data_IF_070609601957
#
_entry.id   IF_070609601957
#
_cell.length_a   1.000
_cell.length_b   1.000
_cell.length_c   1.000
_cell.angle_alpha   90.00
_cell.angle_beta   90.00
_cell.angle_gamma   90.00
#
_symmetry.space_group_name_H-M   'P 1'
#
loop_
_entity.id
_entity.type
_entity.pdbx_description
1 polymer ?
#
# COMPACT_ATOMS: atom_id res chain seq x y z
N UNK A 1 24.16 -6.38 -0.30
CA UNK A 1 24.00 -5.42 0.61
C UNK A 1 24.38 -3.96 0.45
N UNK A 2 23.64 -2.91 -0.14
CA UNK A 2 23.83 -1.84 -0.60
C UNK A 2 24.02 -1.00 0.36
N UNK A 3 25.03 0.78 -0.13
CA UNK A 3 24.77 1.42 1.36
C UNK A 3 24.75 2.85 0.65
N UNK A 4 24.00 3.14 1.01
CA UNK A 4 23.16 4.56 -0.09
C UNK A 4 24.13 5.92 0.85
N UNK A 5 24.52 6.83 0.62
CA UNK A 5 24.83 8.14 1.79
C UNK A 5 24.11 9.53 1.46
N UNK A 6 23.45 9.65 2.70
CA UNK A 6 22.77 11.21 2.24
C UNK A 6 23.67 12.15 3.04
N UNK A 7 23.62 13.62 2.92
CA UNK A 7 23.74 14.93 3.89
C UNK A 7 22.52 15.69 4.28
N UNK A 8 21.94 15.79 5.23
CA UNK A 8 20.57 15.91 5.25
C UNK A 8 21.44 17.31 6.10
N UNK A 9 20.47 18.39 5.27
CA UNK A 9 21.31 19.77 5.88
C UNK A 9 20.06 20.31 7.28
N UNK A 10 20.78 20.98 8.17
CA UNK A 10 20.41 21.22 9.52
C UNK A 10 19.79 22.94 9.21
N UNK A 11 18.73 23.03 9.94
CA UNK A 11 18.22 24.35 10.05
C UNK A 11 19.39 25.04 11.08
N UNK A 12 20.31 25.78 10.91
CA UNK A 12 20.97 26.88 11.00
C UNK A 12 22.22 26.86 10.62
N UNK A 13 22.55 25.91 9.63
CA UNK A 13 23.65 25.60 8.56
C UNK A 13 24.49 23.96 9.14
N UNK A 14 25.42 23.66 8.46
CA UNK A 14 25.87 22.28 7.85
C UNK A 14 24.80 21.33 7.76
N UNK A 15 25.06 19.81 7.82
CA UNK A 15 24.63 18.63 7.15
C UNK A 15 25.35 17.41 8.32
N UNK A 16 24.24 16.76 8.75
CA UNK A 16 24.27 15.84 9.43
C UNK A 16 24.45 14.18 8.51
N UNK A 17 25.84 13.94 8.25
CA UNK A 17 25.69 12.77 7.18
C UNK A 17 24.64 11.56 7.89
N UNK A 18 24.36 10.73 6.99
CA UNK A 18 23.25 9.62 7.18
C UNK A 18 23.39 8.81 6.25
N UNK A 19 23.24 7.30 6.13
CA UNK A 19 23.78 6.31 5.82
C UNK A 19 22.28 5.49 6.09
N UNK A 20 21.93 5.16 4.95
CA UNK A 20 20.61 4.20 4.45
C UNK A 20 21.19 2.60 3.96
N UNK A 21 21.78 1.71 4.71
CA UNK A 21 21.80 0.37 4.31
C UNK A 21 20.18 -0.47 3.70
N UNK A 22 20.69 -0.93 2.50
CA UNK A 22 19.83 -1.60 1.40
C UNK A 22 19.99 -3.49 1.75
N UNK A 23 19.26 -3.98 2.16
CA UNK A 23 19.21 -5.51 1.53
C UNK A 23 18.10 -5.70 0.61
N UNK A 24 18.31 -6.50 0.24
CA UNK A 24 17.50 -7.54 -1.25
C UNK A 24 16.12 -7.23 -0.81
N UNK A 25 15.22 -7.18 0.38
CA UNK A 25 14.03 -6.67 0.95
C UNK A 25 13.72 -5.34 1.13
N UNK A 26 14.57 -4.73 1.39
CA UNK A 26 14.16 -2.77 1.86
C UNK A 26 15.38 -2.19 2.76
N UNK A 27 15.27 -0.93 3.41
CA UNK A 27 15.80 -0.48 3.84
C UNK A 27 16.28 -1.42 5.34
N UNK A 28 17.13 -1.21 5.87
CA UNK A 28 17.72 -1.57 7.40
C UNK A 28 17.04 -0.67 8.47
N UNK A 29 15.92 -0.87 9.05
CA UNK A 29 15.64 -0.08 9.98
C UNK A 29 16.33 -0.79 11.64
N UNK A 30 17.03 0.14 12.72
CA UNK A 30 17.73 -0.59 13.61
C UNK A 30 17.27 0.46 15.16
N UNK A 31 16.67 -0.56 15.85
CA UNK A 31 16.03 0.47 17.42
C UNK A 31 16.53 -0.77 18.31
N UNK A 32 16.85 -0.04 19.17
CA UNK A 32 17.00 -0.36 20.61
C UNK A 32 17.80 -2.18 20.55
N UNK A 33 18.85 -2.00 19.67
CA UNK A 33 19.70 -3.15 19.55
C UNK A 33 18.86 -4.09 18.28
N UNK A 34 17.57 -4.17 17.73
CA UNK A 34 17.18 -4.97 16.57
C UNK A 34 17.50 -4.18 15.30
N UNK A 35 17.82 -4.86 14.42
CA UNK A 35 17.47 -4.47 13.14
C UNK A 35 16.54 -5.24 12.31
N UNK A 36 15.93 -4.62 11.65
CA UNK A 36 15.00 -5.60 10.79
C UNK A 36 14.94 -4.55 9.30
N UNK A 37 14.93 -5.41 8.50
CA UNK A 37 14.46 -5.09 6.89
C UNK A 37 12.95 -5.03 6.64
N UNK A 38 12.82 -3.76 5.83
CA UNK A 38 11.47 -3.72 5.89
C UNK A 38 10.98 -3.44 4.47
N UNK A 39 10.58 -4.55 3.97
CA UNK A 39 9.48 -4.44 2.24
C UNK A 39 8.21 -3.16 2.59
N UNK A 40 8.30 -2.72 1.94
CA UNK A 40 7.03 -1.55 2.00
C UNK A 40 6.32 -1.21 1.05
N UNK A 41 5.09 -1.43 0.43
CA UNK A 41 4.68 -1.72 -0.98
C UNK A 41 4.48 0.20 -0.97
N UNK A 42 4.43 1.05 -0.06
CA UNK A 42 4.92 2.60 -0.02
C UNK A 42 6.00 3.29 -1.20
N UNK A 43 6.59 1.90 -1.23
CA UNK A 43 8.03 2.75 -1.63
C UNK A 43 8.09 2.12 -3.41
N UNK A 44 7.16 1.54 -3.87
CA UNK A 44 6.82 0.84 -5.32
C UNK A 44 6.59 1.99 -6.19
N UNK A 45 6.95 2.48 -7.34
CA UNK A 45 6.22 3.08 -8.13
C UNK A 45 5.11 2.93 -8.02
N UNK A 46 3.62 3.71 -8.23
CA UNK A 46 2.54 3.90 -8.25
C UNK A 46 1.76 4.80 -9.10
N UNK A 47 0.78 4.53 -9.88
CA UNK A 47 -0.20 5.59 -10.29
C UNK A 47 -1.32 5.90 -9.36
N UNK A 48 -0.71 6.44 -8.76
CA UNK A 48 -2.09 6.63 -6.72
C UNK A 48 -2.37 8.17 -7.75
N UNK A 49 -1.52 8.93 -8.06
CA UNK A 49 -1.95 10.39 -8.43
C UNK A 49 -3.04 10.01 -9.78
N UNK A 50 -3.19 9.63 -10.74
CA UNK A 50 -4.03 9.35 -11.85
C UNK A 50 -4.74 8.64 -11.27
N UNK A 51 -5.06 7.03 -10.72
CA UNK A 51 -6.48 6.90 -10.08
C UNK A 51 -7.02 7.61 -9.24
N UNK A 52 -6.56 8.69 -8.47
CA UNK A 52 -7.19 9.67 -7.89
C UNK A 52 -7.93 10.73 -9.03
N UNK A 53 -7.36 11.13 -9.73
CA UNK A 53 -7.95 12.14 -10.96
C UNK A 53 -8.90 11.34 -11.80
N UNK A 54 -8.75 9.81 -11.83
CA UNK A 54 -9.62 8.90 -12.58
C UNK A 54 -11.16 8.68 -11.41
N UNK A 55 -10.84 8.56 -10.70
CA UNK A 55 -11.81 8.77 -9.18
C UNK A 55 -12.99 9.76 -9.54
N UNK A 56 -11.99 10.83 -9.76
CA UNK A 56 -12.56 12.55 -9.82
C UNK A 56 -13.69 12.82 -10.48
N UNK A 57 -12.99 12.08 -12.10
CA UNK A 57 -13.63 11.99 -12.97
C UNK A 57 -14.93 11.02 -13.30
N UNK A 58 -14.89 10.02 -12.89
CA UNK A 58 -15.80 9.05 -12.97
C UNK A 58 -17.24 9.17 -12.88
N UNK A 59 -18.30 9.06 -13.65
CA UNK A 59 -19.58 9.14 -13.62
C UNK A 59 -20.49 7.44 -13.66
N UNK A 60 -19.54 6.40 -13.09
CA UNK A 60 -20.23 5.70 -12.67
C UNK A 60 -19.29 4.42 -11.88
N UNK A 61 -19.94 3.23 -11.03
CA UNK A 61 -19.47 3.08 -10.29
C UNK A 61 -17.93 1.91 -11.66
N UNK A 62 -18.58 1.41 -12.40
CA UNK A 62 -17.82 0.84 -13.37
C UNK A 62 -15.95 1.70 -13.48
N UNK A 63 -16.83 2.79 -14.15
CA UNK A 63 -15.54 3.57 -14.12
C UNK A 63 -14.45 4.43 -12.82
N UNK A 64 -15.68 4.30 -11.78
CA UNK A 64 -14.21 4.22 -10.19
C UNK A 64 -13.73 3.17 -10.12
N UNK A 65 -14.22 1.61 -10.23
CA UNK A 65 -13.35 0.78 -9.92
C UNK A 65 -12.27 0.92 -11.01
N UNK A 66 -12.51 0.66 -12.34
CA UNK A 66 -11.66 0.96 -13.15
C UNK A 66 -10.25 2.25 -12.52
N UNK A 67 -10.57 3.43 -12.18
CA UNK A 67 -9.44 4.22 -12.04
C UNK A 67 -8.78 3.66 -10.79
N UNK A 68 -9.59 3.21 -9.92
CA UNK A 68 -8.80 2.45 -8.62
C UNK A 68 -7.62 1.02 -9.13
N UNK A 69 -7.28 0.86 -10.31
CA UNK A 69 -6.73 -0.02 -10.67
C UNK A 69 -5.08 0.27 -10.66
N UNK A 70 -4.97 1.18 -10.33
CA UNK A 70 -3.15 1.82 -10.23
C UNK A 70 -3.48 2.65 -9.03
N UNK A 71 -4.27 2.46 -8.18
CA UNK A 71 -3.70 2.55 -7.03
C UNK A 71 -2.74 1.86 -6.26
N UNK A 72 -1.90 1.92 -5.86
CA UNK A 72 -1.14 0.29 -5.07
C UNK A 72 -0.98 0.93 -3.63
N UNK A 73 -0.79 1.58 -3.13
CA UNK A 73 -0.47 2.03 -1.74
C UNK A 73 -0.91 3.84 -1.27
N UNK A 74 -1.28 3.86 0.15
CA UNK A 74 -1.74 2.75 0.83
C UNK A 74 -2.94 2.18 0.56
N UNK A 75 -2.91 0.36 1.03
CA UNK A 75 -4.25 -0.11 0.87
C UNK A 75 -5.59 1.06 1.91
N UNK A 76 -6.34 1.15 1.54
CA UNK A 76 -7.68 1.87 1.98
C UNK A 76 -8.71 1.81 1.11
N UNK A 77 -10.17 2.23 2.21
CA UNK A 77 -11.23 1.62 1.61
C UNK A 77 -11.77 3.78 0.98
N UNK A 78 -11.82 3.27 -0.26
CA UNK A 78 -12.92 4.35 -1.37
C UNK A 78 -14.07 3.88 -1.21
N UNK A 79 -14.62 4.73 -0.56
CA UNK A 79 -16.58 5.08 -0.66
C UNK A 79 -16.80 5.02 -2.03
N UNK A 80 -18.23 4.75 -2.54
CA UNK A 80 -18.65 5.53 -3.72
C UNK A 80 -19.91 5.79 -3.31
N UNK A 81 -20.55 6.59 -4.15
CA UNK A 81 -22.00 6.87 -3.79
C UNK A 81 -22.41 7.76 -5.24
N UNK A 82 -23.33 7.58 -6.11
CA UNK A 82 -23.94 8.34 -7.45
C UNK A 82 -25.09 8.64 -7.25
N UNK A 83 -26.08 9.61 -8.40
CA UNK A 83 -26.91 9.96 -8.33
C UNK A 83 -28.10 9.03 -8.81
N UNK A 84 -27.68 8.01 -9.31
CA UNK A 84 -28.82 6.83 -9.28
C UNK A 84 -28.97 6.13 -8.15
N UNK A 85 -28.44 6.34 -6.88
CA UNK A 85 -28.80 5.49 -5.82
C UNK A 85 -27.86 4.58 -5.70
N UNK A 86 -26.98 4.08 -6.28
CA UNK A 86 -25.77 3.32 -5.79
C UNK A 86 -24.99 3.27 -4.75
N UNK A 87 -24.79 2.54 -4.39
CA UNK A 87 -23.07 2.65 -3.45
C UNK A 87 -22.54 1.44 -3.43
N UNK A 88 -21.21 2.25 -2.73
CA UNK A 88 -20.12 0.79 -2.69
C UNK A 88 -19.06 1.46 -1.76
N UNK A 89 -17.87 -0.06 -1.59
CA UNK A 89 -16.50 0.47 -0.91
C UNK A 89 -16.35 -0.83 -2.00
N UNK A 90 -14.59 0.33 -2.29
CA UNK A 90 -13.73 -0.70 -2.62
C UNK A 90 -12.24 -0.87 -1.93
N UNK A 91 -11.63 -1.55 -1.58
CA UNK A 91 -9.85 -1.54 -1.16
C UNK A 91 -9.23 -2.06 -2.09
N UNK A 92 -8.66 -1.21 -2.54
CA UNK A 92 -7.47 -0.84 -3.78
C UNK A 92 -6.35 -1.42 -2.92
N UNK A 93 -5.18 -1.76 -3.92
CA UNK A 93 -4.00 -1.43 -3.14
C UNK A 93 -3.57 -2.83 -3.25
N UNK A 94 -2.20 -2.97 -2.62
CA UNK A 94 -1.06 -4.11 -3.11
C UNK A 94 -1.35 -4.59 -1.59
N UNK A 95 -1.85 -5.98 -2.02
CA UNK A 95 -1.67 -7.36 -0.97
C UNK A 95 -0.87 -8.43 -1.25
N UNK A 96 0.34 -7.91 -0.53
CA UNK A 96 1.43 -9.16 -0.52
C UNK A 96 1.01 -10.37 -0.17
N UNK A 97 1.37 -11.52 -0.71
CA UNK A 97 1.28 -12.60 -0.59
C UNK A 97 2.64 -13.49 -0.26
N UNK A 98 3.21 -13.82 0.67
CA UNK A 98 4.07 -14.28 1.65
C UNK A 98 4.47 -16.33 1.34
N UNK A 99 5.47 -16.22 1.05
CA UNK A 99 5.73 -18.37 0.37
C UNK A 99 5.10 -19.33 1.80
N UNK A 100 5.38 -19.26 2.90
CA UNK A 100 5.15 -19.75 3.67
C UNK A 100 4.34 -19.50 5.49
N UNK A 101 4.67 -18.28 5.59
CA UNK A 101 4.32 -17.12 6.92
C UNK A 101 3.01 -17.38 6.85
N UNK A 102 2.48 -16.51 8.15
CA UNK A 102 1.63 -15.75 8.64
C UNK A 102 2.32 -14.27 8.77
N UNK A 103 2.39 -13.67 8.46
CA UNK A 103 3.31 -11.67 8.04
C UNK A 103 2.55 -11.23 9.65
N UNK A 104 2.58 -12.05 10.72
CA UNK A 104 1.97 -11.26 12.57
C UNK A 104 3.44 -10.53 12.15
N UNK A 105 4.63 -11.13 12.65
CA UNK A 105 5.49 -10.68 13.24
C UNK A 105 6.68 -10.62 12.17
N UNK A 106 7.85 -10.30 12.03
CA UNK A 106 9.11 -10.08 11.46
C UNK A 106 9.35 -11.54 11.27
N UNK A 107 9.84 -11.36 9.48
CA UNK A 107 9.62 -12.77 8.73
C UNK A 107 11.09 -12.93 8.79
N UNK A 108 11.50 -14.35 8.37
CA UNK A 108 13.14 -14.59 8.37
C UNK A 108 13.58 -13.95 6.73
N UNK A 109 14.75 -13.42 7.00
CA UNK A 109 14.74 -12.85 5.64
C UNK A 109 16.03 -13.79 5.21
N UNK A 110 15.77 -14.80 5.16
CA UNK A 110 16.52 -15.79 4.70
C UNK A 110 15.90 -16.50 3.06
N UNK A 111 14.66 -15.30 2.35
CA UNK A 111 14.53 -16.24 1.20
C UNK A 111 13.22 -16.84 1.54
N UNK A 112 12.64 -17.57 2.98
CA UNK A 112 11.91 -18.67 3.03
C UNK A 112 10.56 -18.18 3.41
N UNK A 113 10.62 -16.68 3.35
CA UNK A 113 9.21 -16.78 3.63
C UNK A 113 9.05 -14.73 2.66
N UNK A 114 9.86 -14.64 1.38
CA UNK A 114 9.92 -13.65 0.63
C UNK A 114 8.18 -13.43 0.55
N UNK A 115 7.97 -12.39 -0.45
CA UNK A 115 6.75 -11.85 -1.13
C UNK A 115 6.80 -12.77 -2.08
N UNK A 116 6.35 -13.55 -2.71
CA UNK A 116 6.04 -14.42 -4.39
C UNK A 116 4.86 -14.01 -5.15
N UNK A 117 4.31 -12.67 -4.73
CA UNK A 117 3.20 -12.17 -5.08
C UNK A 117 2.36 -11.17 -4.81
N UNK A 118 1.03 -11.00 -5.50
CA UNK A 118 0.09 -10.04 -4.85
C UNK A 118 -1.01 -10.54 -5.03
N UNK A 119 -2.55 -10.23 -4.41
CA UNK A 119 -3.87 -10.43 -4.52
C UNK A 119 -4.11 -9.78 -5.99
N UNK A 120 -4.67 -10.54 -7.45
CA UNK A 120 -5.14 -9.81 -8.24
C UNK A 120 -5.88 -8.76 -7.80
N UNK A 121 -6.12 -7.54 -8.42
CA UNK A 121 -7.34 -6.30 -8.34
C UNK A 121 -8.43 -7.03 -8.40
N UNK A 122 -9.15 -7.80 -9.57
CA UNK A 122 -10.26 -8.20 -9.63
C UNK A 122 -10.49 -9.01 -8.43
N UNK A 123 -9.63 -9.57 -7.37
CA UNK A 123 -10.06 -10.39 -6.19
C UNK A 123 -10.37 -9.33 -5.01
N UNK A 124 -9.40 -8.14 -4.89
CA UNK A 124 -9.72 -7.08 -4.07
C UNK A 124 -10.53 -6.66 -3.72
N UNK A 125 -10.81 -6.83 -1.82
CA UNK A 125 -12.08 -6.51 -1.39
C UNK A 125 -12.75 -5.48 -1.80
N UNK A 126 -14.19 -5.57 -2.09
CA UNK A 126 -15.60 -4.75 -2.54
C UNK A 126 -16.68 -4.95 -2.27
N UNK A 127 -17.39 -4.08 -2.13
CA UNK A 127 -18.99 -4.35 -2.02
C UNK A 127 -19.58 -2.99 -2.92
N UNK A 128 -20.72 -3.87 -3.49
CA UNK A 128 -21.61 -2.67 -4.64
C UNK A 128 -23.11 -3.18 -4.43
N UNK A 129 -24.00 -2.01 -4.32
CA UNK A 129 -25.67 -2.34 -4.29
C UNK A 129 -25.84 -3.60 -3.45
N UNK A 130 -25.36 -3.46 -1.79
CA UNK A 130 -25.59 -4.67 -1.01
C UNK A 130 -27.09 -4.50 -0.97
N UNK A 131 -27.68 -5.68 -0.23
CA UNK A 131 -29.34 -5.76 -0.03
C UNK A 131 -29.60 -4.74 1.23
N UNK A 132 -28.56 -4.72 1.89
CA UNK A 132 -28.83 -4.18 2.79
C UNK A 132 -29.22 -2.28 2.72
N UNK A 133 -28.79 -1.85 1.81
CA UNK A 133 -28.64 -0.77 1.62
C UNK A 133 -28.02 0.34 2.35
N UNK A 134 -26.81 -0.36 2.82
CA UNK A 134 -25.87 0.35 3.50
C UNK A 134 -24.58 -0.06 3.31
N UNK A 135 -23.63 0.69 3.64
CA UNK A 135 -21.73 -0.03 3.62
C UNK A 135 -21.37 0.85 4.24
N UNK A 136 -20.46 0.44 5.07
CA UNK A 136 -19.53 1.55 5.96
C UNK A 136 -18.07 1.04 6.57
N UNK A 137 -17.04 1.71 6.32
CA UNK A 137 -15.72 1.27 6.95
C UNK A 137 -15.39 2.76 8.26
N UNK A 138 -15.09 1.80 9.33
CA UNK A 138 -14.38 2.70 9.77
C UNK A 138 -13.41 1.97 10.68
N UNK A 139 -11.92 1.33 10.09
CA UNK A 139 -11.00 0.51 9.90
C UNK A 139 -11.35 -0.86 10.65
N UNK A 140 -12.70 -1.16 10.73
CA UNK A 140 -13.04 -2.78 11.34
C UNK A 140 -12.39 -3.62 10.07
N UNK A 141 -12.40 -5.06 10.71
CA UNK A 141 -11.75 -6.28 10.36
C UNK A 141 -13.09 -6.13 9.05
#
# INVERSE_FOLDING_TARGET
MNVINYKIPLRGGGYKSYQVRLTVHGPILSKFGISDSVYWTGALPSGDLSAMIGVWRSSNFSQFRNSLKTWLAPTQNFAYADVHGNIGIVAPGIYPQVKAARPWLPLSGNGSNDVVGTIPYSQVPMVYDPPTHFAFSANQR
#
